data_IF_223348397519
#
_entry.id   IF_223348397519
#
_cell.length_a   1.000
_cell.length_b   1.000
_cell.length_c   1.000
_cell.angle_alpha   90.00
_cell.angle_beta   90.00
_cell.angle_gamma   90.00
#
_symmetry.space_group_name_H-M   'P 1'
#
loop_
_entity.id
_entity.type
_entity.pdbx_description
1 polymer ?
#
# COMPACT_ATOMS: atom_id res chain seq x y z
N UNK A 1 14.05 -37.29 67.31
CA UNK A 1 13.76 -37.90 66.36
C UNK A 1 13.69 -36.98 65.92
N UNK A 2 14.10 -36.00 64.70
CA UNK A 2 14.17 -34.98 64.00
C UNK A 2 14.54 -35.02 62.60
N UNK A 3 13.68 -35.17 61.29
CA UNK A 3 14.72 -35.33 60.48
C UNK A 3 15.38 -34.92 59.75
N UNK A 4 16.33 -35.27 58.38
CA UNK A 4 16.98 -34.58 57.85
C UNK A 4 16.23 -33.92 56.69
N UNK A 5 16.63 -32.47 56.12
CA UNK A 5 15.26 -32.00 55.63
C UNK A 5 16.77 -32.09 54.32
N UNK A 6 16.30 -32.38 53.10
CA UNK A 6 17.08 -32.11 51.84
C UNK A 6 16.34 -31.21 50.92
N UNK A 7 17.06 -30.01 51.29
CA UNK A 7 17.04 -28.74 50.73
C UNK A 7 17.30 -28.57 48.92
N UNK A 8 16.67 -28.74 48.42
CA UNK A 8 16.88 -29.20 46.80
C UNK A 8 17.46 -27.79 46.50
N UNK A 9 18.87 -27.47 45.76
CA UNK A 9 19.49 -26.13 45.81
C UNK A 9 18.57 -25.57 44.36
N UNK A 10 18.74 -24.16 44.30
CA UNK A 10 17.73 -23.39 43.34
C UNK A 10 18.36 -23.50 41.94
N UNK A 11 17.86 -24.41 41.28
CA UNK A 11 18.51 -24.54 39.84
C UNK A 11 18.11 -22.66 39.15
N UNK A 12 19.46 -22.02 39.28
CA UNK A 12 19.41 -21.19 38.32
C UNK A 12 20.13 -21.32 36.99
N UNK A 13 19.54 -20.18 36.32
CA UNK A 13 19.79 -20.19 34.64
C UNK A 13 21.54 -20.10 34.69
N UNK A 14 22.37 -20.46 33.58
CA UNK A 14 23.36 -20.44 32.99
C UNK A 14 23.92 -19.36 32.24
N UNK A 15 24.93 -18.71 32.37
CA UNK A 15 25.09 -17.64 31.45
C UNK A 15 25.24 -17.96 30.03
N UNK A 16 25.63 -19.46 30.01
CA UNK A 16 25.45 -20.67 28.47
C UNK A 16 24.03 -20.24 28.10
N UNK A 17 23.30 -21.41 28.49
CA UNK A 17 21.95 -21.05 28.47
C UNK A 17 21.32 -20.11 27.79
N UNK A 18 21.66 -18.72 28.33
CA UNK A 18 21.32 -17.65 27.86
C UNK A 18 21.99 -17.00 25.91
N UNK A 19 23.00 -17.27 26.36
CA UNK A 19 23.92 -17.13 25.20
C UNK A 19 23.49 -17.67 24.27
N UNK A 20 23.22 -18.82 24.20
CA UNK A 20 22.68 -20.14 23.34
C UNK A 20 21.12 -19.37 22.51
N UNK A 21 20.54 -19.27 23.46
CA UNK A 21 19.47 -19.16 22.97
C UNK A 21 19.20 -17.17 22.50
N UNK A 22 19.64 -16.39 23.15
CA UNK A 22 19.81 -15.53 22.05
C UNK A 22 20.63 -15.18 20.66
N UNK A 23 21.54 -16.14 20.76
CA UNK A 23 22.10 -16.90 19.50
C UNK A 23 21.15 -16.81 18.93
N UNK A 24 20.28 -17.63 19.04
CA UNK A 24 19.17 -18.55 17.90
C UNK A 24 18.03 -17.69 18.00
N UNK A 25 17.37 -16.68 18.45
CA UNK A 25 16.40 -15.67 18.68
C UNK A 25 17.21 -14.53 17.64
N UNK A 26 18.26 -14.81 18.14
CA UNK A 26 18.99 -12.97 17.07
C UNK A 26 19.25 -14.23 15.24
N UNK A 27 19.24 -14.82 15.37
CA UNK A 27 19.57 -15.66 13.96
C UNK A 27 18.22 -16.30 13.06
N UNK A 28 17.17 -16.84 14.04
CA UNK A 28 15.66 -16.48 13.43
C UNK A 28 15.07 -15.10 13.15
N UNK A 29 15.56 -13.60 14.20
CA UNK A 29 14.87 -12.58 13.96
C UNK A 29 15.36 -12.19 12.58
N UNK A 30 16.89 -11.98 12.18
CA UNK A 30 17.53 -11.91 11.10
C UNK A 30 17.09 -12.15 9.60
N UNK A 31 16.44 -13.18 9.67
CA UNK A 31 15.87 -13.44 8.59
C UNK A 31 14.20 -13.56 8.54
N UNK A 32 13.16 -13.26 10.04
CA UNK A 32 11.89 -13.47 9.82
C UNK A 32 11.45 -11.66 9.70
N UNK A 33 12.16 -10.92 10.03
CA UNK A 33 11.96 -9.57 10.29
C UNK A 33 12.13 -8.84 8.70
N UNK A 34 12.95 -9.01 7.53
CA UNK A 34 12.77 -8.71 6.27
C UNK A 34 11.63 -8.79 5.57
N UNK A 35 11.62 -10.02 5.72
CA UNK A 35 10.49 -10.95 5.08
C UNK A 35 8.96 -10.93 5.77
N UNK A 36 8.99 -10.90 6.83
CA UNK A 36 7.90 -10.08 7.41
C UNK A 36 7.31 -8.62 7.09
N UNK A 37 8.40 -7.61 6.33
CA UNK A 37 7.98 -6.34 6.15
C UNK A 37 7.72 -6.26 4.69
N UNK A 38 8.69 -7.28 3.99
CA UNK A 38 7.92 -7.79 2.64
C UNK A 38 6.70 -8.02 2.57
N UNK A 39 6.20 -8.66 3.27
CA UNK A 39 5.02 -9.74 3.21
C UNK A 39 3.82 -8.39 3.82
N UNK A 40 3.53 -7.68 4.64
CA UNK A 40 3.13 -6.42 4.58
C UNK A 40 3.17 -5.22 3.50
N UNK A 41 4.48 -5.27 3.27
CA UNK A 41 4.07 -4.53 1.90
C UNK A 41 2.79 -4.68 0.60
N UNK A 42 3.78 -6.03 0.31
CA UNK A 42 2.56 -6.95 -0.40
C UNK A 42 1.17 -6.99 0.00
N UNK A 43 0.72 -7.28 1.00
CA UNK A 43 -0.77 -6.54 1.49
C UNK A 43 -1.28 -5.52 1.25
N UNK A 44 -0.34 -4.81 1.79
CA UNK A 44 -0.99 -3.45 1.64
C UNK A 44 -0.87 -2.87 0.14
N UNK A 45 -0.18 -2.98 -0.67
CA UNK A 45 -0.31 -3.24 -2.32
C UNK A 45 -1.79 -3.60 -2.74
N UNK A 46 -1.85 -5.31 -2.31
CA UNK A 46 -3.42 -5.64 -2.80
C UNK A 46 -4.54 -4.90 -1.92
N UNK A 47 -4.28 -4.32 -0.69
CA UNK A 47 -5.37 -4.01 -0.20
C UNK A 47 -5.80 -2.45 -1.20
N UNK A 48 -4.85 -1.66 -1.33
CA UNK A 48 -4.33 -0.61 -2.37
C UNK A 48 -5.47 -1.08 -3.36
N UNK A 49 -4.93 -2.16 -3.93
CA UNK A 49 -5.66 -2.44 -5.38
C UNK A 49 -6.94 -2.89 -5.68
N UNK A 50 -7.54 -3.12 -4.50
CA UNK A 50 -9.01 -3.63 -3.96
C UNK A 50 -9.80 -2.60 -3.86
N UNK A 51 -9.40 -1.23 -2.78
CA UNK A 51 -9.77 -0.15 -2.29
C UNK A 51 -10.16 0.86 -4.15
N UNK A 52 -8.96 0.67 -5.16
CA UNK A 52 -9.34 1.30 -6.13
C UNK A 52 -10.00 0.61 -7.01
N UNK A 53 -11.09 -0.03 -6.89
CA UNK A 53 -11.58 -1.23 -7.75
C UNK A 53 -13.26 -0.67 -7.20
N UNK A 54 -13.03 -0.56 -6.06
CA UNK A 54 -14.56 -0.09 -5.30
C UNK A 54 -14.63 1.52 -5.94
N UNK A 55 -13.58 1.92 -5.71
CA UNK A 55 -13.82 3.44 -6.31
C UNK A 55 -13.96 3.65 -7.60
N UNK A 56 -13.25 3.04 -8.58
CA UNK A 56 -13.73 2.78 -9.94
C UNK A 56 -15.13 2.12 -10.05
N UNK A 57 -16.07 1.43 -9.62
CA UNK A 57 -17.24 1.05 -9.36
C UNK A 57 -18.22 2.08 -8.96
N UNK A 58 -17.74 2.71 -7.92
CA UNK A 58 -18.69 3.75 -7.47
C UNK A 58 -18.38 5.36 -8.36
N UNK A 59 -17.31 5.49 -8.70
CA UNK A 59 -17.28 6.36 -10.00
C UNK A 59 -17.96 6.23 -11.31
N UNK A 60 -18.34 4.73 -11.86
CA UNK A 60 -19.17 4.54 -12.82
C UNK A 60 -20.77 4.88 -12.64
N UNK A 61 -20.85 3.99 -11.04
CA UNK A 61 -22.20 4.71 -10.80
C UNK A 61 -22.69 6.16 -10.41
N UNK A 62 -21.59 6.73 -9.94
CA UNK A 62 -21.98 7.83 -9.84
C UNK A 62 -22.39 8.48 -11.57
N UNK A 63 -21.51 8.14 -12.78
CA UNK A 63 -21.31 8.85 -13.87
C UNK A 63 -22.68 7.85 -14.09
N UNK A 64 -23.65 7.02 -14.37
CA UNK A 64 -24.61 6.91 -14.43
C UNK A 64 -25.36 7.41 -13.97
N UNK A 65 -25.54 7.68 -12.56
CA UNK A 65 -26.91 8.75 -12.24
C UNK A 65 -26.40 10.03 -12.82
N UNK A 66 -25.45 10.51 -12.94
CA UNK A 66 -25.15 11.84 -13.26
C UNK A 66 -25.56 12.19 -14.54
N UNK A 67 -24.84 11.49 -14.85
CA UNK A 67 -24.77 11.19 -16.75
C UNK A 67 -23.04 12.72 -16.94
N UNK A 68 -22.10 12.73 -16.10
CA UNK A 68 -20.78 12.92 -16.12
C UNK A 68 -20.30 12.40 -14.98
N UNK A 69 -19.22 12.61 -15.12
CA UNK A 69 -17.69 12.15 -14.11
C UNK A 69 -17.66 13.29 -13.10
N UNK A 70 -17.45 12.88 -11.61
CA UNK A 70 -16.81 13.18 -10.61
C UNK A 70 -16.45 14.52 -10.96
N UNK A 71 -16.62 16.22 -10.48
CA UNK A 71 -15.01 16.94 -10.32
C UNK A 71 -14.18 16.41 -9.77
N UNK A 72 -14.50 15.84 -8.45
CA UNK A 72 -13.48 15.48 -7.02
C UNK A 72 -13.66 14.13 -6.91
N UNK A 73 -12.85 13.49 -6.01
CA UNK A 73 -13.38 12.16 -5.33
C UNK A 73 -14.29 12.65 -4.31
N UNK A 74 -14.61 13.99 -3.81
CA UNK A 74 -15.91 14.16 -2.61
C UNK A 74 -17.26 14.38 -2.80
N UNK A 75 -17.05 14.00 -4.19
CA UNK A 75 -18.46 13.65 -5.29
C UNK A 75 -19.16 12.52 -4.96
N UNK A 76 -18.23 11.73 -4.55
CA UNK A 76 -18.42 9.93 -4.32
C UNK A 76 -19.03 9.81 -2.65
N UNK A 77 -19.97 8.70 -2.37
CA UNK A 77 -20.60 8.84 -1.75
C UNK A 77 -19.64 7.94 -0.14
N UNK A 78 -19.25 7.73 -0.66
CA UNK A 78 -18.25 7.00 0.41
C UNK A 78 -17.04 8.04 0.65
N UNK A 79 -16.64 8.32 2.21
CA UNK A 79 -15.80 8.90 2.43
C UNK A 79 -14.49 8.43 2.00
N UNK A 80 -13.96 9.20 1.22
CA UNK A 80 -12.79 9.57 0.70
C UNK A 80 -11.99 8.70 1.38
N UNK A 81 -11.28 7.22 1.13
CA UNK A 81 -10.66 6.19 1.86
C UNK A 81 -9.27 6.70 1.78
N UNK A 82 -8.51 6.54 3.03
CA UNK A 82 -7.40 6.82 2.87
C UNK A 82 -6.41 5.45 2.35
N UNK A 83 -5.27 5.03 1.70
CA UNK A 83 -4.68 4.32 0.96
C UNK A 83 -4.37 4.03 2.20
N UNK A 84 -3.44 2.50 2.51
CA UNK A 84 -3.01 1.67 3.12
C UNK A 84 -1.49 2.31 3.76
N UNK A 85 -1.03 3.15 3.71
CA UNK A 85 -0.08 3.96 3.90
C UNK A 85 -0.94 5.65 5.09
N UNK A 86 -1.79 6.04 4.75
CA UNK A 86 -2.56 6.92 5.10
C UNK A 86 -2.36 7.90 4.04
N UNK A 87 -2.38 8.23 3.18
CA UNK A 87 -2.72 9.08 1.78
C UNK A 87 -4.37 9.13 1.37
N UNK A 88 -4.78 10.01 1.36
CA UNK A 88 -5.87 10.35 0.50
C UNK A 88 -5.85 9.45 -1.06
N UNK A 89 -6.75 8.96 -1.24
CA UNK A 89 -7.03 8.32 -2.89
C UNK A 89 -6.89 9.77 -3.59
N UNK A 90 -6.26 9.22 -5.08
CA UNK A 90 -6.60 10.41 -5.84
C UNK A 90 -6.85 10.80 -6.99
N UNK A 91 -8.03 11.23 -7.48
CA UNK A 91 -8.80 11.51 -8.32
C UNK A 91 -8.74 12.55 -9.13
N UNK A 92 -8.62 12.37 -11.00
CA UNK A 92 -8.61 13.73 -11.68
C UNK A 92 -9.36 12.94 -13.29
N UNK A 93 -10.41 14.09 -13.07
CA UNK A 93 -11.41 14.00 -14.43
C UNK A 93 -10.86 15.28 -15.18
N UNK A 94 -11.01 13.90 -16.33
CA UNK A 94 -10.02 14.50 -17.95
C UNK A 94 -11.08 15.78 -18.37
N UNK A 95 -12.43 15.37 -18.33
CA UNK A 95 -13.32 16.53 -18.72
C UNK A 95 -12.65 18.38 -18.17
N UNK A 96 -12.22 18.54 -17.10
CA UNK A 96 -11.92 19.50 -16.56
C UNK A 96 -9.99 19.93 -16.21
N UNK A 97 -9.61 18.66 -16.17
CA UNK A 97 -8.61 18.85 -15.62
C UNK A 97 -7.44 19.24 -17.21
N UNK A 98 -6.50 19.96 -16.91
CA UNK A 98 -5.59 20.17 -18.00
C UNK A 98 -4.70 18.99 -18.38
N UNK A 99 -4.30 18.62 -19.73
CA UNK A 99 -3.46 17.27 -20.32
C UNK A 99 -2.08 17.58 -19.63
N UNK A 100 -1.88 18.73 -19.57
CA UNK A 100 -0.62 18.92 -18.50
C UNK A 100 -0.20 17.95 -17.26
N UNK A 101 -1.48 17.89 -16.60
CA UNK A 101 -1.46 16.96 -15.05
C UNK A 101 -1.57 15.53 -15.21
N UNK A 102 -2.28 15.25 -16.46
CA UNK A 102 -2.79 13.72 -16.47
C UNK A 102 -1.40 12.75 -16.14
N UNK A 103 -1.55 12.05 -15.80
CA UNK A 103 -0.68 10.43 -16.13
C UNK A 103 -0.13 10.15 -17.27
N UNK A 104 1.06 9.91 -17.01
CA UNK A 104 1.69 8.82 -18.61
C UNK A 104 2.97 8.29 -18.50
N UNK A 105 3.12 7.49 -19.51
CA UNK A 105 3.69 6.19 -19.35
C UNK A 105 5.27 6.86 -19.61
N UNK A 106 5.69 5.66 -19.70
CA UNK A 106 7.24 6.17 -19.97
C UNK A 106 7.94 6.86 -21.57
N UNK A 107 6.20 6.90 -22.63
CA UNK A 107 6.70 7.81 -23.57
C UNK A 107 5.39 8.67 -23.42
N UNK A 108 5.69 9.52 -22.67
CA UNK A 108 5.12 10.43 -22.45
C UNK A 108 3.18 10.60 -22.90
N UNK A 109 2.63 9.18 -23.29
CA UNK A 109 1.50 9.12 -23.45
C UNK A 109 0.65 8.94 -22.09
N UNK A 110 -0.45 9.69 -22.52
CA UNK A 110 -1.58 9.59 -21.14
C UNK A 110 -1.88 7.88 -20.99
N UNK A 111 -1.84 7.64 -20.05
CA UNK A 111 -2.50 6.33 -19.62
C UNK A 111 -3.81 5.92 -19.30
N UNK A 112 -4.93 6.90 -19.48
CA UNK A 112 -6.22 6.67 -19.55
C UNK A 112 -6.77 7.80 -20.92
N UNK A 113 -8.35 7.52 -20.71
CA UNK A 113 -9.07 8.81 -21.39
C UNK A 113 -9.96 9.53 -20.54
N UNK A 114 -10.44 8.70 -19.40
CA UNK A 114 -11.35 9.39 -18.86
C UNK A 114 -10.82 9.88 -17.50
N UNK A 115 -10.03 9.42 -16.97
CA UNK A 115 -9.52 10.12 -15.43
C UNK A 115 -8.57 9.48 -14.77
N UNK A 116 -8.30 9.92 -14.03
CA UNK A 116 -6.77 9.35 -13.40
C UNK A 116 -7.74 8.55 -12.10
N UNK A 117 -7.08 7.85 -11.39
CA UNK A 117 -7.35 7.21 -10.17
C UNK A 117 -5.84 6.66 -9.51
N UNK A 118 -5.53 6.93 -8.19
CA UNK A 118 -4.47 6.34 -7.60
C UNK A 118 -4.31 6.29 -6.11
N UNK A 119 -3.49 5.43 -5.89
CA UNK A 119 -2.81 6.09 -4.45
C UNK A 119 -1.72 6.33 -4.79
N UNK A 120 -0.77 7.06 -3.36
CA UNK A 120 0.30 7.55 -3.87
C UNK A 120 1.24 7.03 -2.81
N UNK A 121 0.84 5.90 -2.69
CA UNK A 121 1.82 4.36 -2.05
C UNK A 121 2.41 5.42 -0.53
N UNK A 122 3.97 4.37 -0.72
CA UNK A 122 4.06 4.48 0.80
C UNK A 122 4.50 6.30 1.36
N UNK A 123 5.01 6.28 -0.28
CA UNK A 123 6.02 7.78 0.32
C UNK A 123 5.05 9.12 0.33
N UNK A 124 4.02 8.78 -0.02
CA UNK A 124 3.07 9.95 -0.08
C UNK A 124 3.29 11.19 -1.20
N UNK A 125 3.68 11.04 -2.04
CA UNK A 125 4.06 11.94 -3.66
C UNK A 125 3.60 11.12 -4.69
N UNK A 126 3.22 11.79 -5.52
CA UNK A 126 3.29 11.67 -6.95
C UNK A 126 3.63 12.69 -8.19
N UNK A 127 3.78 12.49 -9.21
CA UNK A 127 4.29 13.48 -10.59
C UNK A 127 3.33 12.55 -11.61
N UNK A 128 2.93 13.33 -12.39
CA UNK A 128 2.38 12.60 -13.87
C UNK A 128 2.77 11.51 -14.12
N UNK A 129 4.41 11.77 -15.21
CA UNK A 129 4.70 10.70 -15.92
C UNK A 129 5.17 9.25 -14.15
N UNK A 130 4.84 8.14 -14.78
CA UNK A 130 5.02 7.53 -13.85
C UNK A 130 6.13 6.66 -14.03
N UNK A 131 7.61 7.03 -14.81
CA UNK A 131 8.74 7.23 -14.70
C UNK A 131 9.34 8.04 -13.61
N UNK A 132 8.93 8.96 -13.33
CA UNK A 132 9.49 10.24 -11.66
C UNK A 132 9.37 9.00 -10.68
N UNK A 133 10.56 9.42 -10.00
CA UNK A 133 10.99 8.82 -8.66
C UNK A 133 9.85 8.85 -7.90
N UNK A 134 9.40 9.51 -7.94
CA UNK A 134 7.99 9.80 -6.94
C UNK A 134 6.79 9.47 -7.24
N UNK A 135 6.63 8.66 -7.90
CA UNK A 135 5.11 7.82 -8.69
C UNK A 135 5.66 6.38 -8.76
N UNK A 136 6.76 5.65 -8.98
CA UNK A 136 7.07 4.54 -9.17
C UNK A 136 6.41 3.80 -8.22
N UNK A 137 6.23 4.07 -6.76
CA UNK A 137 5.33 3.03 -5.83
C UNK A 137 4.03 3.18 -5.94
N UNK A 138 3.15 4.52 -6.50
CA UNK A 138 1.75 4.59 -6.90
C UNK A 138 1.09 3.35 -7.29
N UNK A 139 -0.09 3.07 -6.53
CA UNK A 139 -0.55 2.15 -7.16
C UNK A 139 -2.03 2.66 -8.03
N UNK A 140 -1.65 2.86 -9.75
CA UNK A 140 -3.01 3.26 -10.32
C UNK A 140 -3.79 2.26 -11.03
N UNK A 141 -4.74 3.03 -11.42
CA UNK A 141 -5.61 2.42 -12.62
C UNK A 141 -5.02 2.74 -13.96
N UNK A 142 -4.46 2.24 -14.73
CA UNK A 142 -4.21 2.58 -15.78
C UNK A 142 -4.75 1.08 -17.60
N UNK A 143 -4.53 1.57 -18.55
CA UNK A 143 -5.64 1.21 -19.51
C UNK A 143 -6.89 1.37 -19.38
N UNK A 144 -6.97 2.38 -19.40
CA UNK A 144 -8.48 2.72 -18.91
C UNK A 144 -9.19 1.56 -17.77
N UNK A 145 -8.87 1.06 -16.96
CA UNK A 145 -9.38 0.42 -15.61
C UNK A 145 -8.51 -1.10 -16.28
N UNK A 146 -8.41 -1.48 -17.10
CA UNK A 146 -7.96 -2.88 -17.68
C UNK A 146 -6.65 -3.35 -17.03
N UNK A 147 -5.64 -2.42 -16.45
CA UNK A 147 -4.85 -2.63 -15.29
C UNK A 147 -4.93 -1.64 -14.38
N UNK A 148 -4.58 -2.47 -12.76
CA UNK A 148 -4.64 -1.85 -11.25
C UNK A 148 -3.32 -2.04 -10.98
N UNK A 149 -2.45 -1.84 -10.64
CA UNK A 149 -1.54 -2.16 -9.76
C UNK A 149 -0.34 -1.42 -9.73
N UNK A 150 0.92 -1.44 -9.61
CA UNK A 150 1.73 -0.31 -8.93
C UNK A 150 2.48 0.06 -10.31
N UNK A 151 2.50 1.46 -10.40
CA UNK A 151 2.95 2.46 -11.67
C UNK A 151 4.36 1.19 -12.17
N UNK A 152 5.58 1.03 -11.40
CA UNK A 152 6.86 0.32 -11.44
C UNK A 152 6.58 -1.27 -12.83
N UNK A 153 5.26 -1.42 -12.56
CA UNK A 153 4.79 -2.74 -12.97
C UNK A 153 4.11 -2.57 -14.46
N UNK A 154 4.06 -1.02 -14.82
CA UNK A 154 3.14 -0.88 -15.64
C UNK A 154 3.86 -0.38 -17.18
#
# INVERSE_FOLDING_TARGET
MSGFRFDSPPKGFTLIEVMIVVAIMGTLAAIAVPNYISYRNRAKEAHAISELKILMDEIAIFEIDNNRLPANINELKTVAPQDPWGNPYQYQNFEITPRGQWRKDKFLVPINTSYDLWSMGPDGASQPPLTAKASIDDIIRANDGAFIGKASSY
#
